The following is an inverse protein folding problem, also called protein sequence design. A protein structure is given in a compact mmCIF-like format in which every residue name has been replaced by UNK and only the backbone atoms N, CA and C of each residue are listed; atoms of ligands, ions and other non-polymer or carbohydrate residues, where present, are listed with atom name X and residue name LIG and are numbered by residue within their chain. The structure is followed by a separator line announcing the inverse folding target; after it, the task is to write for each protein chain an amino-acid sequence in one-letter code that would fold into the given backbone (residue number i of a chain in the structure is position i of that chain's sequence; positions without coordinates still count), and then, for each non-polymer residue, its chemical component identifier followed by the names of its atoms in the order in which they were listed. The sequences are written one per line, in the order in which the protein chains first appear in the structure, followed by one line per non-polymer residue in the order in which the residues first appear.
data_IF_352477528341
#
_entry.id   IF_352477528341
#
_cell.length_a   1.000
_cell.length_b   1.000
_cell.length_c   1.000
_cell.angle_alpha   90.00
_cell.angle_beta   90.00
_cell.angle_gamma   90.00
#
_symmetry.space_group_name_H-M   'P 1'
#
loop_
_entity.id
_entity.type
_entity.pdbx_description
1 polymer ?
#
# COMPACT_ATOMS: atom_id res chain seq x y z
N UNK A 1 -10.45 6.16 -2.47
CA UNK A 1 -9.97 4.26 -2.87
C UNK A 1 -11.31 3.37 -2.55
N UNK A 2 -10.28 2.57 -3.06
CA UNK A 2 -11.79 0.97 -3.42
C UNK A 2 -11.79 0.88 -1.93
N UNK A 3 -13.08 -0.08 -1.55
CA UNK A 3 -13.57 -0.86 -0.20
C UNK A 3 -12.49 -2.10 -0.31
N UNK A 4 -11.50 -2.18 -1.07
CA UNK A 4 -10.70 -3.61 -0.72
C UNK A 4 -10.01 -3.15 0.14
N UNK A 5 -9.10 -1.72 0.37
CA UNK A 5 -8.19 -1.29 0.73
C UNK A 5 -8.67 -1.41 2.37
N UNK A 6 -10.04 -0.90 2.25
CA UNK A 6 -10.74 -0.28 3.77
C UNK A 6 -11.24 -2.22 4.36
N UNK A 7 -11.49 -2.77 3.47
CA UNK A 7 -11.45 -4.05 4.07
C UNK A 7 -10.65 -4.96 4.77
N UNK A 8 -9.17 -4.88 3.49
CA UNK A 8 -8.02 -5.22 4.40
C UNK A 8 -7.90 -4.49 5.71
N UNK A 9 -7.71 -3.05 5.58
CA UNK A 9 -7.27 -2.53 7.13
C UNK A 9 -8.46 -3.25 8.44
N UNK A 10 -9.53 -3.56 7.64
CA UNK A 10 -10.30 -3.92 8.96
C UNK A 10 -10.00 -5.42 9.49
N UNK A 11 -9.85 -5.99 8.14
CA UNK A 11 -9.04 -7.40 8.59
C UNK A 11 -8.05 -7.73 9.57
N UNK A 12 -7.01 -6.99 9.23
CA UNK A 12 -5.63 -6.73 9.59
C UNK A 12 -6.34 -6.46 11.42
N UNK A 13 -7.19 -5.50 11.41
CA UNK A 13 -7.17 -4.87 12.73
C UNK A 13 -8.30 -5.90 13.68
N UNK A 14 -8.92 -6.63 13.19
CA UNK A 14 -9.49 -7.64 13.64
C UNK A 14 -8.94 -9.17 13.99
N UNK A 15 -7.53 -9.37 12.88
CA UNK A 15 -6.87 -10.34 13.10
C UNK A 15 -5.74 -10.10 13.83
N UNK A 16 -5.50 -8.90 14.49
CA UNK A 16 -4.28 -8.79 15.45
C UNK A 16 -4.47 -8.23 16.45
N UNK A 17 -5.61 -7.18 16.53
CA UNK A 17 -6.06 -7.15 17.95
C UNK A 17 -7.50 -6.91 18.02
N UNK A 18 -8.29 -8.06 17.60
CA UNK A 18 -9.69 -8.04 17.92
C UNK A 18 -10.69 -6.91 17.62
N UNK A 19 -11.98 -7.79 17.41
CA UNK A 19 -13.29 -7.18 16.85
C UNK A 19 -13.37 -5.75 17.52
N UNK A 20 -13.11 -5.89 19.13
CA UNK A 20 -13.62 -4.61 20.11
C UNK A 20 -12.55 -3.68 19.86
N UNK A 21 -11.53 -3.68 19.08
CA UNK A 21 -10.46 -2.25 19.05
C UNK A 21 -11.19 -1.93 17.58
N UNK A 22 -11.14 -2.70 16.65
CA UNK A 22 -12.05 -2.52 15.46
C UNK A 22 -12.99 -1.29 15.55
N UNK A 23 -14.10 -1.82 16.33
CA UNK A 23 -15.26 -1.14 16.75
C UNK A 23 -14.90 0.35 17.28
N UNK A 24 -14.17 0.53 18.48
CA UNK A 24 -13.29 2.00 18.44
C UNK A 24 -12.60 2.41 17.07
N UNK A 25 -12.08 1.71 16.48
CA UNK A 25 -11.58 2.81 15.43
C UNK A 25 -12.59 3.19 14.52
N UNK A 26 -14.15 2.53 13.96
CA UNK A 26 -14.93 3.09 13.33
C UNK A 26 -16.04 4.18 14.42
N UNK A 27 -15.85 3.77 15.75
CA UNK A 27 -16.00 5.09 16.22
C UNK A 27 -15.75 6.30 16.42
N UNK A 28 -14.16 6.44 16.34
CA UNK A 28 -13.43 7.45 16.08
C UNK A 28 -13.38 8.08 15.02
N UNK A 29 -13.14 7.11 13.70
CA UNK A 29 -12.87 7.85 12.92
C UNK A 29 -14.40 8.81 11.98
N UNK A 30 -15.92 7.94 12.52
CA UNK A 30 -16.48 8.99 12.55
C UNK A 30 -17.51 8.03 10.79
N UNK A 31 -16.71 7.57 10.50
CA UNK A 31 -16.79 6.37 9.12
C UNK A 31 -18.41 5.39 9.48
N UNK A 32 -19.52 5.71 8.55
CA UNK A 32 -20.18 4.78 8.79
C UNK A 32 -20.55 3.79 8.22
N UNK A 33 -19.54 2.94 7.97
CA UNK A 33 -19.74 1.89 6.95
C UNK A 33 -18.91 0.61 8.10
N UNK A 34 -19.80 -0.33 8.05
CA UNK A 34 -19.16 -1.58 8.85
C UNK A 34 -18.62 -2.44 8.00
N UNK A 35 -19.20 -2.51 6.56
CA UNK A 35 -18.84 -3.43 5.45
C UNK A 35 -18.27 -2.63 4.52
N UNK A 36 -16.78 -2.87 3.94
CA UNK A 36 -16.88 -2.53 2.57
C UNK A 36 -16.63 -3.55 1.24
N UNK A 37 -17.61 -2.85 0.91
CA UNK A 37 -17.25 -3.90 -0.79
C UNK A 37 -16.28 -3.21 -1.47
N UNK A 38 -15.46 -4.57 -2.18
CA UNK A 38 -14.42 -4.71 -1.97
C UNK A 38 -13.85 -4.12 -3.98
N UNK A 39 -15.07 -4.00 -4.61
CA UNK A 39 -15.29 -3.38 -5.94
C UNK A 39 -16.02 -2.12 -5.95
N UNK A 40 -16.27 -1.54 -4.80
CA UNK A 40 -16.82 0.00 -4.87
C UNK A 40 -15.60 1.12 -4.31
N UNK A 41 -15.80 2.01 -5.36
CA UNK A 41 -15.10 3.30 -5.09
C UNK A 41 -15.84 4.25 -3.56
N UNK A 42 -15.15 4.48 -2.71
CA UNK A 42 -15.28 4.99 -1.76
C UNK A 42 -14.35 6.72 -1.76
N UNK A 43 -14.90 7.62 -0.92
CA UNK A 43 -13.72 8.71 -0.78
C UNK A 43 -12.54 8.49 -0.15
N UNK A 44 -11.36 9.20 -0.82
CA UNK A 44 -10.08 8.68 0.00
C UNK A 44 -10.38 9.35 1.57
N UNK A 45 -10.97 9.94 1.95
CA UNK A 45 -11.00 10.73 3.54
C UNK A 45 -11.32 9.37 4.50
N UNK A 46 -12.50 8.17 3.88
CA UNK A 46 -12.83 7.00 4.52
C UNK A 46 -11.53 6.77 5.26
N UNK A 47 -10.61 6.33 4.15
CA UNK A 47 -9.41 5.22 4.61
C UNK A 47 -8.54 6.21 5.17
N UNK A 48 -8.07 7.25 4.88
CA UNK A 48 -7.16 8.09 5.79
C UNK A 48 -7.71 8.18 7.33
N UNK A 49 -8.95 8.63 7.21
CA UNK A 49 -9.92 8.40 8.92
C UNK A 49 -9.76 7.28 9.21
N UNK A 50 -10.10 6.02 9.16
CA UNK A 50 -9.71 4.76 9.04
C UNK A 50 -8.45 4.48 9.76
N UNK A 51 -7.25 4.64 9.20
CA UNK A 51 -5.64 4.47 9.11
C UNK A 51 -5.50 5.44 10.49
N UNK A 52 -6.04 6.96 10.24
CA UNK A 52 -5.51 7.48 12.04
C UNK A 52 -6.17 7.40 12.46
N UNK A 53 -7.45 7.00 12.72
CA UNK A 53 -8.17 5.83 13.83
C UNK A 53 -7.92 4.57 14.58
N UNK A 54 -6.95 4.18 13.57
CA UNK A 54 -6.29 2.91 14.08
C UNK A 54 -4.98 2.91 14.40
N UNK A 55 -3.98 4.29 14.10
CA UNK A 55 -3.13 4.82 15.16
C UNK A 55 -3.11 5.23 16.18
N UNK A 56 -4.40 5.90 16.53
CA UNK A 56 -4.25 6.62 17.50
C UNK A 56 -4.98 5.45 18.82
N UNK A 57 -5.98 4.34 18.15
CA UNK A 57 -6.23 3.55 19.17
C UNK A 57 -4.75 2.41 19.45
N UNK A 58 -4.18 2.29 18.49
CA UNK A 58 -2.92 1.65 18.99
C UNK A 58 -1.87 1.98 19.71
N UNK A 59 -1.96 3.61 19.92
CA UNK A 59 -0.77 4.64 20.42
C UNK A 59 0.55 4.84 19.61
N UNK A 60 0.42 4.56 18.06
CA UNK A 60 1.60 4.76 17.61
C UNK A 60 1.30 5.82 16.50
N UNK A 61 2.55 5.88 15.49
CA UNK A 61 2.80 7.00 14.93
C UNK A 61 1.93 6.50 13.44
N UNK A 62 1.69 7.51 12.73
CA UNK A 62 0.81 7.10 11.94
C UNK A 62 1.46 6.29 10.22
N UNK A 63 2.38 7.25 10.48
CA UNK A 63 3.30 6.68 9.65
C UNK A 63 4.00 4.68 10.00
N UNK A 64 3.95 4.19 11.05
CA UNK A 64 4.27 2.82 11.83
C UNK A 64 2.88 1.83 11.28
N UNK A 65 1.76 2.85 11.62
CA UNK A 65 1.03 2.08 11.42
C UNK A 65 0.61 1.99 9.44
N UNK A 66 1.15 2.74 8.69
CA UNK A 66 0.99 2.70 7.57
C UNK A 66 1.75 1.26 6.71
N UNK A 67 2.91 1.75 7.12
CA UNK A 67 3.67 0.23 7.16
C UNK A 67 3.57 -0.61 7.31
N UNK A 68 3.03 -0.65 8.57
CA UNK A 68 2.41 -2.14 8.76
C UNK A 68 1.00 -2.65 8.43
N UNK A 69 0.57 -1.48 7.77
CA UNK A 69 -0.34 -1.99 6.89
C UNK A 69 0.19 -2.48 5.35
N UNK A 70 1.09 -1.90 4.96
CA UNK A 70 1.43 -1.87 3.80
C UNK A 70 1.95 -3.52 3.32
N UNK A 71 2.65 -3.42 4.58
CA UNK A 71 3.17 -5.13 4.36
C UNK A 71 2.19 -6.07 4.66
N UNK A 72 1.39 -6.03 5.14
CA UNK A 72 -0.07 -6.42 5.71
C UNK A 72 -0.66 -7.08 4.22
N UNK A 73 -1.46 -5.89 3.80
CA UNK A 73 -1.56 -5.76 2.59
C UNK A 73 -0.80 -6.72 1.31
N UNK A 74 0.11 -6.68 0.75
CA UNK A 74 0.92 -7.67 0.41
C UNK A 74 0.86 -9.11 0.61
N UNK A 75 1.19 -9.36 2.02
CA UNK A 75 1.20 -10.61 2.38
C UNK A 75 -0.12 -11.36 2.80
N UNK A 76 -1.01 -10.77 3.45
CA UNK A 76 -2.89 -10.93 3.62
C UNK A 76 -3.56 -11.33 2.69
N UNK A 77 -3.60 -9.71 1.94
CA UNK A 77 -4.66 -9.26 0.86
C UNK A 77 -4.33 -9.52 -0.23
N UNK A 78 -2.79 -9.09 -0.71
CA UNK A 78 -2.45 -9.33 -2.51
C UNK A 78 -2.13 -11.40 -2.76
N UNK A 79 -1.51 -11.79 -1.62
CA UNK A 79 -1.23 -12.75 -2.01
C UNK A 79 -1.88 -14.10 -1.72
N UNK A 80 -3.25 -13.75 -0.77
CA UNK A 80 -4.47 -14.39 -1.00
C UNK A 80 -5.38 -14.44 -1.66
N UNK A 81 -5.75 -12.98 -2.41
CA UNK A 81 -6.95 -12.63 -3.44
C UNK A 81 -6.55 -12.42 -5.00
N UNK A 82 -4.80 -12.16 -4.82
CA UNK A 82 -4.41 -11.76 -6.28
C UNK A 82 -3.09 -12.14 -6.28
N UNK A 83 -2.46 -13.82 -5.92
CA UNK A 83 -1.29 -14.42 -6.12
C UNK A 83 -1.09 -14.90 -7.66
N UNK A 84 -1.83 -15.49 -8.17
CA UNK A 84 -1.87 -15.64 -9.90
C UNK A 84 -1.48 -14.53 -10.62
N UNK A 85 -2.04 -13.35 -10.52
CA UNK A 85 -1.54 -12.14 -11.25
C UNK A 85 -0.99 -11.60 -11.10
N UNK A 86 -0.02 -11.78 -9.60
CA UNK A 86 1.16 -11.16 -9.11
C UNK A 86 2.19 -11.54 -9.42
N UNK A 87 1.81 -13.43 -9.64
CA UNK A 87 3.61 -14.33 -10.66
C UNK A 87 3.15 -13.84 -11.72
N UNK A 88 1.73 -13.94 -12.59
CA UNK A 88 1.72 -13.49 -13.97
C UNK A 88 2.47 -12.22 -14.32
N UNK A 89 2.35 -11.34 -13.34
CA UNK A 89 3.11 -10.13 -13.46
C UNK A 89 4.41 -9.68 -13.61
N UNK A 90 5.11 -10.33 -12.52
CA UNK A 90 6.38 -10.57 -12.63
C UNK A 90 7.61 -11.82 -11.88
N UNK A 91 8.62 -12.29 -12.06
CA UNK A 91 8.75 -13.40 -11.47
C UNK A 91 10.05 -13.49 -10.13
N UNK A 92 9.98 -11.95 -9.82
CA UNK A 92 10.51 -11.15 -8.75
C UNK A 92 10.20 -9.73 -8.29
N UNK A 93 10.44 -9.12 -7.24
CA UNK A 93 9.80 -8.20 -6.87
C UNK A 93 10.35 -7.31 -8.08
N UNK A 94 11.49 -6.60 -8.45
CA UNK A 94 11.75 -6.13 -9.15
C UNK A 94 11.02 -6.20 -10.65
N UNK A 95 11.10 -7.56 -11.24
CA UNK A 95 10.18 -7.21 -12.11
C UNK A 95 8.48 -7.15 -12.38
N UNK A 96 8.16 -7.27 -10.92
CA UNK A 96 6.68 -6.99 -10.33
C UNK A 96 6.46 -5.84 -10.69
N UNK A 97 7.46 -5.31 -10.15
CA UNK A 97 7.20 -3.61 -10.11
C UNK A 97 7.64 -2.80 -11.36
N UNK A 98 8.10 -3.39 -12.71
CA UNK A 98 8.66 -2.77 -13.72
C UNK A 98 7.49 -2.79 -14.52
N UNK A 99 6.73 -3.95 -14.35
CA UNK A 99 5.40 -4.23 -14.87
C UNK A 99 3.92 -3.67 -14.55
N UNK A 100 4.13 -3.34 -13.38
CA UNK A 100 3.05 -2.64 -12.29
C UNK A 100 2.05 -2.01 -12.80
N UNK A 101 2.65 -0.79 -13.52
CA UNK A 101 2.23 0.23 -14.49
C UNK A 101 1.19 -0.17 -15.41
N UNK A 102 1.57 -1.06 -16.03
CA UNK A 102 0.63 -2.34 -17.56
C UNK A 102 -0.35 -2.87 -16.91
N UNK A 103 -0.12 -3.52 -15.54
CA UNK A 103 -1.35 -4.12 -14.38
C UNK A 103 -2.39 -2.90 -14.42
N UNK A 104 -1.69 -2.01 -13.35
CA UNK A 104 -2.63 -0.99 -13.16
C UNK A 104 -3.43 -0.41 -14.40
N UNK A 105 -2.84 -0.27 -15.99
CA UNK A 105 -3.64 0.56 -17.37
C UNK A 105 -4.55 -0.38 -17.43
N UNK A 106 -4.63 -1.46 -17.28
CA UNK A 106 -5.25 -2.90 -17.76
C UNK A 106 -6.67 -2.81 -16.83
N UNK A 107 -6.16 -2.17 -15.33
CA UNK A 107 -7.66 -2.57 -13.99
C UNK A 107 -7.82 -1.20 -14.61
N UNK A 108 -7.46 0.03 -14.76
CA UNK A 108 -7.95 1.22 -15.25
C UNK A 108 -9.10 1.10 -16.16
N UNK A 109 -8.84 0.44 -16.95
CA UNK A 109 -9.81 0.16 -18.37
C UNK A 109 -11.29 -0.50 -18.00
N UNK A 110 -11.30 -1.15 -16.98
CA UNK A 110 -12.46 -1.49 -16.29
C UNK A 110 -13.15 -1.31 -15.36
N UNK A 111 -12.04 -0.53 -14.18
CA UNK A 111 -12.93 0.90 -13.16
C UNK A 111 -12.42 1.57 -13.26
N UNK A 112 -13.07 2.88 -13.73
CA UNK A 112 -13.18 4.05 -13.93
C UNK A 112 -12.65 5.49 -13.18
N UNK A 113 -13.34 4.80 -11.97
CA UNK A 113 -13.01 5.67 -10.62
C UNK A 113 -11.31 5.35 -9.93
N UNK A 114 -10.60 3.85 -10.87
CA UNK A 114 -9.42 3.85 -10.17
C UNK A 114 -8.33 4.54 -10.60
N UNK A 115 -7.64 5.04 -9.77
CA UNK A 115 -6.56 5.62 -9.70
C UNK A 115 -5.53 5.45 -8.91
N UNK A 116 -4.58 4.83 -9.90
CA UNK A 116 -3.58 3.92 -8.91
C UNK A 116 -2.66 4.70 -9.27
N UNK A 117 -1.42 4.22 -8.18
CA UNK A 117 -0.16 4.91 -7.99
C UNK A 117 0.98 4.63 -9.79
N UNK A 118 2.14 5.23 -9.77
CA UNK A 118 2.96 4.62 -10.25
C UNK A 118 4.13 4.86 -10.37
N UNK A 119 4.93 3.35 -10.62
CA UNK A 119 6.13 3.12 -9.60
C UNK A 119 7.31 3.56 -11.32
N UNK A 120 8.71 3.89 -11.00
CA UNK A 120 9.38 3.47 -12.07
C UNK A 120 10.74 3.34 -11.11
N UNK A 121 11.41 2.10 -11.94
CA UNK A 121 12.32 1.28 -11.12
C UNK A 121 13.69 1.39 -12.48
N UNK A 122 14.84 1.91 -11.17
CA UNK A 122 15.83 2.25 -12.22
C UNK A 122 17.64 0.96 -11.38
N UNK A 123 17.94 0.10 -12.04
CA UNK A 123 18.47 -1.18 -11.43
C UNK A 123 19.96 -0.57 -11.34
N UNK A 124 20.72 0.68 -12.46
CA UNK A 124 22.00 0.56 -12.61
C UNK A 124 22.36 1.81 -12.05
N UNK A 125 21.44 2.27 -10.94
CA UNK A 125 21.59 3.74 -9.95
C UNK A 125 23.16 3.07 -8.92
N UNK A 126 23.77 3.63 -8.95
CA UNK A 126 25.55 3.42 -8.03
C UNK A 126 25.60 2.56 -7.30
N UNK A 127 24.46 3.11 -6.25
CA UNK A 127 24.35 3.18 -4.44
C UNK A 127 23.10 1.61 -4.66
N UNK A 128 22.38 1.14 -5.35
CA UNK A 128 21.48 -0.06 -5.37
C UNK A 128 20.40 0.47 -6.12
N UNK A 129 19.53 0.01 -6.32
CA UNK A 129 18.11 0.16 -7.17
C UNK A 129 17.27 1.60 -6.75
N UNK A 130 17.11 1.93 -7.75
CA UNK A 130 16.02 3.62 -7.36
C UNK A 130 14.49 2.71 -7.49
N UNK A 131 13.74 3.32 -6.90
CA UNK A 131 12.39 2.85 -7.34
C UNK A 131 11.31 4.56 -6.68
N UNK A 132 11.39 4.88 -7.90
CA UNK A 132 10.51 6.09 -8.20
C UNK A 132 8.64 6.18 -7.90
N UNK A 133 8.02 6.38 -7.11
CA UNK A 133 6.52 6.52 -6.24
C UNK A 133 5.77 7.62 -6.83
N UNK A 134 5.22 7.66 -7.54
CA UNK A 134 4.33 9.05 -7.51
C UNK A 134 2.77 8.32 -7.55
N UNK A 135 2.03 9.30 -7.03
CA UNK A 135 0.76 9.58 -6.66
C UNK A 135 -0.38 10.60 -6.45
N UNK A 136 -1.27 10.70 -6.68
CA UNK A 136 -2.48 12.04 -6.92
C UNK A 136 -2.68 11.78 -5.30
N UNK A 137 -2.53 11.30 -4.27
CA UNK A 137 -2.65 11.00 -2.91
C UNK A 137 -1.67 11.46 -2.44
N UNK A 138 -1.77 12.08 -1.09
CA UNK A 138 -0.14 12.61 -0.57
C UNK A 138 -0.32 11.91 0.77
N UNK A 139 1.21 11.73 1.75
CA UNK A 139 0.90 10.88 2.78
C UNK A 139 1.03 9.26 2.88
N UNK A 140 1.13 8.55 1.90
CA UNK A 140 0.99 7.28 1.49
C UNK A 140 2.70 6.98 1.26
N UNK A 141 3.35 7.39 1.22
CA UNK A 141 5.15 7.43 1.10
C UNK A 141 5.30 5.96 2.43
N UNK A 142 4.61 5.94 3.74
CA UNK A 142 4.91 4.75 4.56
C UNK A 142 4.34 3.89 4.25
N UNK A 143 2.72 3.80 3.60
CA UNK A 143 2.57 2.68 2.88
C UNK A 143 3.34 1.81 2.14
N UNK A 144 3.16 3.00 1.27
CA UNK A 144 4.71 2.05 0.23
C UNK A 144 5.96 1.37 0.82
N UNK A 145 6.47 1.83 1.70
CA UNK A 145 7.76 1.55 2.21
C UNK A 145 7.19 0.13 3.12
N UNK A 146 6.41 -0.09 3.39
CA UNK A 146 5.84 -1.40 3.66
C UNK A 146 5.27 -2.38 2.41
N UNK A 147 4.95 -2.25 1.53
CA UNK A 147 4.20 -2.49 0.22
C UNK A 147 5.74 -2.93 -0.47
N UNK A 148 6.91 -2.30 -0.30
CA UNK A 148 7.81 -2.90 -0.73
C UNK A 148 9.07 -4.17 0.21
N UNK A 149 8.67 -4.14 1.26
CA UNK A 149 9.08 -4.85 2.18
C UNK A 149 8.08 -6.25 2.31
N UNK A 150 6.76 -6.07 1.92
CA UNK A 150 5.90 -7.16 2.02
C UNK A 150 6.23 -7.95 0.64
N UNK A 151 6.00 -7.11 -0.46
CA UNK A 151 6.51 -7.79 -1.92
C UNK A 151 8.01 -8.57 -1.44
N UNK A 152 9.14 -8.28 -1.16
CA UNK A 152 10.09 -8.55 -1.24
C UNK A 152 10.43 -9.82 -0.41
N UNK A 153 9.25 -9.75 1.01
CA UNK A 153 9.16 -11.18 1.77
C UNK A 153 8.25 -12.26 1.01
N UNK A 154 7.50 -11.39 0.12
CA UNK A 154 6.17 -12.62 -0.78
C UNK A 154 6.77 -13.12 -1.86
N UNK A 155 8.46 -12.49 -2.63
CA UNK A 155 8.73 -12.52 -3.55
C UNK A 155 10.16 -14.09 -3.24
N UNK A 156 10.31 -14.18 -1.47
CA UNK A 156 11.40 -14.94 -0.94
C UNK A 156 12.47 -14.42 -1.31
N UNK A 157 12.70 -12.71 -1.47
CA UNK A 157 13.83 -11.96 -1.53
C UNK A 157 13.87 -11.14 0.20
N UNK A 158 15.00 -10.59 0.27
CA UNK A 158 15.63 -9.17 1.00
C UNK A 158 15.65 -8.07 0.97
N UNK A 159 15.31 -6.73 1.30
CA UNK A 159 15.70 -5.63 1.05
C UNK A 159 16.18 -4.93 1.99
N UNK A 160 16.72 -3.79 1.72
CA UNK A 160 17.57 -2.76 2.77
C UNK A 160 16.80 -1.50 2.27
N UNK A 161 15.96 -0.54 2.71
CA UNK A 161 15.89 0.92 2.71
C UNK A 161 17.03 1.96 2.71
N UNK A 162 17.42 1.89 2.26
CA UNK A 162 18.88 3.15 2.25
C UNK A 162 18.17 4.11 2.43
N UNK A 163 17.33 4.99 1.56
CA UNK A 163 17.19 6.10 1.66
C UNK A 163 15.63 6.51 1.28
N UNK A 164 15.24 7.42 1.89
CA UNK A 164 13.70 7.76 1.13
C UNK A 164 13.87 9.14 0.74
N UNK A 165 13.65 9.71 -0.39
CA UNK A 165 13.99 10.99 -0.76
C UNK A 165 12.51 11.63 -1.45
N UNK A 166 11.77 12.23 -1.06
CA UNK A 166 10.62 13.12 -1.07
C UNK A 166 10.96 14.48 -2.15
N UNK A 167 10.00 14.14 -3.79
CA UNK A 167 10.08 15.17 -4.65
C UNK A 167 9.43 16.02 -3.81
N UNK A 168 9.10 17.52 -4.28
CA UNK A 168 8.21 18.29 -4.49
C UNK A 168 7.73 18.45 -5.59
N UNK A 169 6.49 18.30 -5.82
CA UNK A 169 5.80 18.37 -6.76
C UNK A 169 4.66 19.37 -6.99
N UNK A 170 3.33 19.88 -8.13
CA UNK A 170 2.76 20.50 -7.91
C UNK A 170 1.21 20.32 -7.65
N UNK A 171 1.36 18.83 -7.15
CA UNK A 171 0.08 17.88 -7.19
C UNK A 171 0.39 16.77 -6.51
N UNK A 172 0.01 16.05 -5.70
CA UNK A 172 -0.18 14.63 -5.35
C UNK A 172 1.43 14.40 -4.26
N UNK A 173 1.65 13.37 -4.88
CA UNK A 173 3.15 13.13 -3.47
C UNK A 173 3.94 12.28 -4.66
N UNK A 174 5.53 12.71 -4.57
CA UNK A 174 7.01 11.77 -5.36
C UNK A 174 7.23 11.35 -3.95
N UNK A 175 7.96 10.14 -4.21
CA UNK A 175 9.11 10.33 -3.16
C UNK A 175 10.22 8.76 -3.97
N UNK A 176 11.27 8.60 -4.12
CA UNK A 176 12.37 7.85 -4.71
C UNK A 176 12.76 6.99 -3.13
N UNK A 177 12.78 5.69 -3.13
CA UNK A 177 13.47 4.55 -2.79
C UNK A 177 14.36 4.61 -3.13
N UNK A 178 15.56 4.16 -2.42
CA UNK A 178 17.01 3.86 -2.53
C UNK A 178 16.75 2.60 -1.80
N UNK A 179 17.01 1.12 -2.50
CA UNK A 179 17.34 -0.11 -1.82
C UNK A 179 18.43 -0.89 -2.46
N UNK A 180 18.62 -1.88 -1.30
CA UNK A 180 19.46 -2.74 -1.84
C UNK A 180 18.83 -4.14 -1.25
N UNK A 181 18.90 -4.74 -2.95
CA UNK A 181 18.68 -5.98 -2.57
C UNK A 181 19.90 -7.35 -2.07
N UNK A 182 19.53 -8.15 -0.77
CA UNK A 182 20.10 -8.83 0.09
C UNK A 182 20.21 -10.69 -0.92
#
# INVERSE_FOLDING_TARGET
MYGVVNKSLKEMMINQFGDERWQKVLKQSGVAADSFLSMRAYDDDVTYKLAQAAADELQIDLDDALRAFGVHWVEHTAAKEYSALMRATGADMLGFLENLNSLHDRISSTFLDYRPPSFIVDRDCASGVSIQYASERIGLTPFVEGLLNGLASWFGESITILDIRPEAVDAGERSTFLIRMQ
#
